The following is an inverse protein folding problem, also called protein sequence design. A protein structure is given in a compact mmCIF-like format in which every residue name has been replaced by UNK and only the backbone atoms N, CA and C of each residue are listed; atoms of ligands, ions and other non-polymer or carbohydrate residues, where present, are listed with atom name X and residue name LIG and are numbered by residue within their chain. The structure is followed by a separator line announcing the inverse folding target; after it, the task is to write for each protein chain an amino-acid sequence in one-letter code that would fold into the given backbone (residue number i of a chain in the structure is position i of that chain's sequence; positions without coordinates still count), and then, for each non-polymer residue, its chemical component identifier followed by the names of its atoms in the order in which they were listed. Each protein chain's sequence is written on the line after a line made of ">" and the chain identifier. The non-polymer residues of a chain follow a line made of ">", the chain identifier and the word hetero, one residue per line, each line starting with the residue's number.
data_IF_677914964252
#
_entry.id   IF_677914964252
#
_cell.length_a   1.000
_cell.length_b   1.000
_cell.length_c   1.000
_cell.angle_alpha   90.00
_cell.angle_beta   90.00
_cell.angle_gamma   90.00
#
_symmetry.space_group_name_H-M   'P 1'
#
loop_
_entity.id
_entity.type
_entity.pdbx_description
1 polymer ?
#
# COMPACT_ATOMS: atom_id res chain seq x y z
N UNK A 1 -58.28 -38.43 17.04
CA UNK A 1 -58.16 -37.03 17.20
C UNK A 1 -56.68 -37.19 18.33
N UNK A 2 -55.43 -37.44 18.12
CA UNK A 2 -54.35 -37.67 18.89
C UNK A 2 -52.93 -37.14 18.17
N UNK A 3 -52.94 -36.92 16.25
CA UNK A 3 -51.85 -37.64 15.66
C UNK A 3 -51.81 -35.70 14.83
N UNK A 4 -52.50 -34.55 15.16
CA UNK A 4 -52.34 -33.12 14.41
C UNK A 4 -51.70 -32.76 15.52
N UNK A 5 -51.41 -33.27 16.21
CA UNK A 5 -50.36 -32.09 17.44
C UNK A 5 -49.27 -32.33 16.88
N UNK A 6 -48.79 -33.96 16.93
CA UNK A 6 -47.31 -34.13 16.69
C UNK A 6 -46.66 -34.00 15.47
N UNK A 7 -47.61 -34.01 13.95
CA UNK A 7 -47.26 -33.42 12.98
C UNK A 7 -47.05 -31.56 12.76
N UNK A 8 -47.97 -30.94 13.74
CA UNK A 8 -47.49 -29.27 13.79
C UNK A 8 -46.23 -28.94 14.52
N UNK A 9 -46.21 -29.64 15.51
CA UNK A 9 -44.42 -29.63 16.38
C UNK A 9 -43.25 -30.02 16.02
N UNK A 10 -43.50 -31.23 15.01
CA UNK A 10 -42.48 -31.43 14.25
C UNK A 10 -42.41 -30.21 13.06
N UNK A 11 -43.29 -29.61 12.28
CA UNK A 11 -43.46 -29.18 11.34
C UNK A 11 -42.47 -27.05 11.77
N UNK A 12 -43.36 -27.25 13.01
CA UNK A 12 -42.52 -25.87 13.86
C UNK A 12 -41.23 -25.92 13.75
N UNK A 13 -40.63 -27.21 14.54
CA UNK A 13 -39.07 -27.49 14.81
C UNK A 13 -37.87 -27.31 13.52
N UNK A 14 -38.83 -27.74 12.16
CA UNK A 14 -38.31 -27.75 11.42
C UNK A 14 -38.44 -26.89 10.69
N UNK A 15 -38.96 -26.04 10.55
CA UNK A 15 -39.02 -24.27 9.98
C UNK A 15 -37.76 -23.53 11.49
N UNK A 16 -37.78 -23.23 12.68
CA UNK A 16 -36.95 -22.77 13.74
C UNK A 16 -35.51 -23.04 13.45
N UNK A 17 -35.33 -24.23 12.80
CA UNK A 17 -34.00 -24.90 12.70
C UNK A 17 -33.33 -24.54 11.48
N UNK A 18 -34.60 -24.55 10.46
CA UNK A 18 -34.51 -23.25 8.95
C UNK A 18 -33.93 -21.93 9.35
N UNK A 19 -34.48 -21.43 9.80
CA UNK A 19 -34.15 -19.86 10.21
C UNK A 19 -32.93 -20.10 11.10
N UNK A 20 -32.79 -20.14 11.84
CA UNK A 20 -31.88 -20.78 12.64
C UNK A 20 -30.26 -20.86 11.92
N UNK A 21 -30.10 -21.65 10.77
CA UNK A 21 -29.22 -22.06 9.87
C UNK A 21 -29.39 -20.84 8.97
N UNK A 22 -30.25 -20.35 8.78
CA UNK A 22 -30.83 -19.28 7.75
C UNK A 22 -29.89 -17.88 8.63
N UNK A 23 -30.18 -17.87 9.39
CA UNK A 23 -29.57 -16.86 10.37
C UNK A 23 -27.98 -16.67 10.63
N UNK A 24 -27.57 -17.75 10.98
CA UNK A 24 -26.26 -18.46 11.20
C UNK A 24 -24.99 -18.59 9.71
N UNK A 25 -25.87 -18.66 8.47
CA UNK A 25 -25.28 -18.71 7.18
C UNK A 25 -25.39 -16.72 6.54
N UNK A 26 -26.22 -16.49 7.48
CA UNK A 26 -26.16 -14.67 7.24
C UNK A 26 -25.35 -13.72 7.93
N UNK A 27 -25.11 -14.56 9.50
CA UNK A 27 -24.06 -13.88 10.54
C UNK A 27 -23.04 -14.30 9.91
N UNK A 28 -22.55 -15.66 9.67
CA UNK A 28 -21.46 -16.09 9.44
C UNK A 28 -21.13 -15.30 8.08
N UNK A 29 -22.23 -14.46 7.14
CA UNK A 29 -21.39 -13.84 5.53
C UNK A 29 -21.37 -12.65 5.88
N UNK A 30 -21.47 -12.28 7.44
CA UNK A 30 -20.70 -10.80 7.30
C UNK A 30 -19.35 -10.66 7.97
N UNK A 31 -18.72 -11.30 6.83
CA UNK A 31 -17.45 -10.89 6.97
C UNK A 31 -17.35 -8.94 5.98
N UNK A 32 -18.39 -8.23 6.74
CA UNK A 32 -17.93 -6.89 6.49
C UNK A 32 -16.36 -6.37 6.29
N UNK A 33 -16.08 -5.39 5.62
CA UNK A 33 -15.02 -5.20 5.12
C UNK A 33 -13.43 -5.53 5.68
N UNK A 34 -13.66 -6.61 5.32
CA UNK A 34 -11.49 -6.86 5.45
C UNK A 34 -10.26 -6.03 5.34
N UNK A 35 -10.82 -4.79 4.49
CA UNK A 35 -10.25 -3.75 3.81
C UNK A 35 -10.48 -2.26 4.73
N UNK A 36 -9.60 -1.76 5.37
CA UNK A 36 -9.79 -0.57 5.75
C UNK A 36 -9.27 0.95 4.98
N UNK A 37 -9.44 1.68 4.23
CA UNK A 37 -8.56 2.86 4.09
C UNK A 37 -8.88 3.54 5.07
N UNK A 38 -7.20 4.00 5.79
CA UNK A 38 -7.07 4.91 6.72
C UNK A 38 -5.71 6.02 6.39
N UNK A 39 -5.76 6.87 7.15
CA UNK A 39 -4.68 8.14 7.09
C UNK A 39 -4.44 8.29 5.65
N UNK A 40 -6.09 8.88 4.98
CA UNK A 40 -6.23 9.49 3.88
C UNK A 40 -5.53 11.32 4.28
N UNK A 41 -4.77 11.56 2.86
CA UNK A 41 -4.48 12.69 2.91
C UNK A 41 -4.37 12.70 1.44
N UNK A 42 -4.22 14.08 0.84
CA UNK A 42 -4.39 14.60 -0.15
C UNK A 42 -2.75 16.05 -0.29
N UNK A 43 -2.45 16.08 -1.19
CA UNK A 43 -1.44 17.32 -1.40
C UNK A 43 -1.10 17.95 -2.68
N UNK A 44 -1.15 19.26 -2.96
CA UNK A 44 -1.09 19.61 -4.72
C UNK A 44 0.16 19.42 -4.94
N UNK A 45 -0.01 19.40 -6.36
CA UNK A 45 1.48 19.07 -6.96
C UNK A 45 1.88 20.26 -7.31
N UNK A 46 3.40 20.38 -6.81
CA UNK A 46 4.01 21.81 -7.23
C UNK A 46 4.09 22.30 -8.92
N UNK A 47 3.39 23.55 -9.34
CA UNK A 47 3.41 23.68 -10.66
C UNK A 47 2.29 23.52 -11.79
N UNK A 48 1.44 22.64 -11.11
CA UNK A 48 0.42 21.28 -11.77
C UNK A 48 -0.99 22.76 -10.99
N UNK A 49 -1.78 23.71 -11.34
CA UNK A 49 -2.56 23.85 -10.73
C UNK A 49 -4.37 23.08 -11.26
N UNK A 50 -4.31 22.87 -10.10
CA UNK A 50 -6.00 21.87 -10.07
C UNK A 50 -5.85 20.14 -10.30
N UNK A 51 -4.09 19.83 -10.10
CA UNK A 51 -3.90 18.46 -9.69
C UNK A 51 -2.98 17.99 -8.15
N UNK A 52 -3.57 17.59 -7.74
CA UNK A 52 -3.37 16.81 -6.44
C UNK A 52 -3.28 15.06 -6.15
N UNK A 53 -1.50 14.88 -5.45
CA UNK A 53 -2.12 13.80 -4.81
C UNK A 53 -2.51 12.89 -4.22
N UNK A 54 -2.57 11.70 -3.73
CA UNK A 54 -3.40 11.52 -3.00
C UNK A 54 -2.84 9.94 -2.20
N UNK A 55 -2.26 10.04 -0.65
CA UNK A 55 -1.54 9.25 0.11
C UNK A 55 -2.89 8.30 0.71
N UNK A 56 -2.89 6.94 1.53
CA UNK A 56 -4.14 6.10 2.52
C UNK A 56 -2.40 5.23 2.49
N UNK A 57 -3.82 4.57 3.61
CA UNK A 57 -3.30 3.51 4.01
C UNK A 57 -4.40 1.85 3.57
N UNK A 58 -3.85 1.28 3.25
CA UNK A 58 -5.22 0.11 3.38
C UNK A 58 -5.00 -1.36 3.83
N UNK A 59 -4.96 -1.61 4.63
CA UNK A 59 -4.65 -2.46 6.52
C UNK A 59 -5.76 -3.68 5.78
N UNK A 60 -5.43 -4.34 5.23
CA UNK A 60 -5.65 -5.80 4.96
C UNK A 60 -5.80 -6.65 6.32
N UNK A 61 -7.17 -7.51 6.42
CA UNK A 61 -7.05 -8.42 7.49
C UNK A 61 -7.92 -9.64 7.11
N UNK A 62 -8.13 -10.16 5.67
CA UNK A 62 -8.56 -10.98 4.74
C UNK A 62 -7.31 -11.53 4.02
N UNK A 63 -7.94 -12.38 2.16
CA UNK A 63 -6.95 -12.85 1.70
C UNK A 63 -6.43 -11.68 0.51
N UNK A 64 -5.63 -11.87 -0.20
CA UNK A 64 -5.27 -11.03 -1.33
C UNK A 64 -6.23 -10.76 -2.16
N UNK A 65 -6.18 -8.79 -2.47
CA UNK A 65 -7.14 -8.43 -3.53
C UNK A 65 -5.93 -7.41 -4.37
N UNK A 66 -7.24 -6.70 -5.18
CA UNK A 66 -5.98 -5.56 -6.00
C UNK A 66 -6.85 -4.56 -6.06
N UNK A 67 -6.42 -3.40 -6.25
CA UNK A 67 -6.64 -1.95 -6.49
C UNK A 67 -6.74 -1.64 -8.22
N UNK A 68 -8.28 -2.31 -8.06
CA UNK A 68 -8.21 -1.87 -10.07
C UNK A 68 -8.80 -0.59 -10.46
N UNK A 69 -9.08 0.49 -9.61
CA UNK A 69 -9.63 1.80 -10.06
C UNK A 69 -10.21 2.88 -9.28
N UNK A 70 -9.93 3.88 -9.26
CA UNK A 70 -10.18 4.90 -8.32
C UNK A 70 -10.82 5.52 -9.14
N UNK A 71 -11.65 6.35 -8.20
CA UNK A 71 -12.39 7.45 -8.78
C UNK A 71 -12.52 8.72 -7.82
N UNK A 72 -13.10 10.16 -7.91
CA UNK A 72 -13.59 11.34 -6.89
C UNK A 72 -14.77 12.23 -7.83
N UNK A 73 -15.68 12.37 -7.29
CA UNK A 73 -16.81 14.04 -8.20
C UNK A 73 -15.96 14.86 -7.99
N UNK A 74 -14.94 15.08 -7.13
CA UNK A 74 -14.35 16.32 -7.06
C UNK A 74 -12.91 16.67 -7.68
N UNK A 75 -13.09 15.36 -8.53
CA UNK A 75 -12.24 15.53 -9.83
C UNK A 75 -12.28 15.31 -10.88
N UNK A 76 -12.35 15.67 -12.41
CA UNK A 76 -12.33 15.61 -13.60
C UNK A 76 -11.84 14.22 -14.15
N UNK A 77 -10.52 13.60 -13.30
CA UNK A 77 -9.91 12.40 -13.81
C UNK A 77 -9.22 12.06 -12.48
N UNK A 78 -9.57 10.58 -11.58
CA UNK A 78 -8.52 10.25 -10.73
C UNK A 78 -7.85 8.81 -11.87
N UNK A 79 -6.70 8.70 -11.14
CA UNK A 79 -5.79 7.70 -11.95
C UNK A 79 -5.13 6.93 -10.65
N UNK A 80 -4.64 5.54 -10.87
CA UNK A 80 -3.41 4.69 -10.10
C UNK A 80 -2.28 5.28 -10.61
N UNK A 81 -1.06 6.24 -10.28
CA UNK A 81 -0.01 6.42 -10.81
C UNK A 81 1.17 5.18 -10.42
N UNK A 82 1.64 4.18 -10.94
CA UNK A 82 2.39 3.44 -10.47
C UNK A 82 3.49 3.28 -11.95
N UNK A 83 4.91 2.98 -11.49
CA UNK A 83 6.20 2.70 -12.71
C UNK A 83 5.30 1.51 -13.23
N UNK A 84 4.92 0.40 -12.63
CA UNK A 84 5.01 -1.25 -12.94
C UNK A 84 3.64 -2.03 -12.63
N UNK A 85 2.69 -1.61 -12.40
CA UNK A 85 1.18 -2.26 -12.55
C UNK A 85 0.16 -2.31 -13.67
N UNK A 86 0.19 -2.70 -14.71
CA UNK A 86 -0.60 -2.76 -15.31
C UNK A 86 -1.47 -3.15 -15.22
N UNK A 87 -1.61 -4.37 -14.42
CA UNK A 87 -3.23 -5.11 -13.96
C UNK A 87 -3.58 -4.28 -12.73
N UNK A 88 -3.44 -3.20 -12.23
CA UNK A 88 -3.77 -2.53 -10.56
C UNK A 88 -3.00 -3.04 -9.69
N UNK A 89 -2.96 -2.59 -8.63
CA UNK A 89 -2.19 -2.68 -7.22
C UNK A 89 -2.27 -3.82 -6.53
N UNK A 90 -1.28 -4.70 -6.31
CA UNK A 90 -1.41 -5.62 -5.25
C UNK A 90 -1.70 -5.59 -3.47
N UNK A 91 -2.59 -5.72 -2.97
CA UNK A 91 -3.05 -5.89 -1.82
C UNK A 91 -2.44 -7.57 -1.02
N UNK A 92 -1.50 -7.49 -0.32
CA UNK A 92 -1.27 -9.06 0.07
C UNK A 92 -2.86 -8.96 1.47
N UNK A 93 -2.39 -10.41 1.27
CA UNK A 93 -3.37 -10.90 2.68
C UNK A 93 -2.49 -10.30 4.00
N UNK A 94 -3.85 -10.15 4.70
CA UNK A 94 -2.83 -9.85 6.04
C UNK A 94 -1.79 -9.21 6.34
N UNK A 95 -1.90 -7.89 5.32
CA UNK A 95 -0.93 -7.03 5.32
C UNK A 95 -1.55 -5.86 5.10
N UNK A 96 -0.37 -4.51 5.35
CA UNK A 96 -0.69 -3.01 5.47
C UNK A 96 -0.20 -2.54 4.26
N UNK A 97 -1.10 -2.01 3.68
CA UNK A 97 -0.26 -1.63 2.20
C UNK A 97 -0.51 0.06 2.09
N UNK A 98 0.86 0.77 1.62
CA UNK A 98 -0.19 1.93 1.45
C UNK A 98 0.79 2.59 0.14
N UNK A 99 -0.13 3.56 -0.14
CA UNK A 99 -0.19 4.58 -1.50
C UNK A 99 0.55 5.93 -0.76
N UNK A 100 1.94 5.82 -1.10
CA UNK A 100 2.98 6.40 -0.73
C UNK A 100 3.59 7.47 -1.48
N UNK A 101 3.78 8.90 -1.00
CA UNK A 101 5.16 10.13 -2.15
C UNK A 101 5.92 9.01 -2.97
N UNK A 102 6.96 7.82 -2.30
CA UNK A 102 8.43 6.92 -2.37
C UNK A 102 7.69 5.70 -3.10
N UNK A 103 6.05 5.90 -3.79
CA UNK A 103 5.90 4.55 -4.39
C UNK A 103 4.71 4.71 -5.24
N UNK A 104 3.85 3.76 -5.00
CA UNK A 104 2.28 3.83 -6.00
C UNK A 104 1.70 5.20 -5.35
N UNK A 105 0.80 6.35 -5.97
CA UNK A 105 0.03 6.97 -5.33
C UNK A 105 -0.72 7.50 -6.40
N UNK A 106 -2.27 8.21 -5.95
CA UNK A 106 -3.26 8.57 -6.77
C UNK A 106 -3.18 9.87 -6.98
N UNK A 107 -3.34 10.07 -8.37
CA UNK A 107 -3.09 11.70 -8.96
C UNK A 107 -4.46 11.56 -9.16
N UNK A 108 -4.91 12.70 -9.15
CA UNK A 108 -6.35 13.47 -9.41
C UNK A 108 -5.81 14.61 -10.42
N UNK A 109 -6.65 14.71 -11.69
CA UNK A 109 -7.03 16.34 -12.57
C UNK A 109 -8.00 17.09 -12.01
N UNK A 110 -7.61 17.83 -12.66
CA UNK A 110 -8.73 19.10 -12.50
C UNK A 110 -9.84 19.17 -11.32
N UNK A 111 -9.29 18.93 -10.43
CA UNK A 111 -10.02 18.66 -8.58
C UNK A 111 -10.52 20.40 -8.22
N UNK A 112 -11.82 20.43 -8.37
CA UNK A 112 -12.83 21.57 -8.48
C UNK A 112 -12.77 22.18 -7.03
N UNK A 113 -13.21 23.54 -6.77
CA UNK A 113 -13.22 24.20 -6.12
C UNK A 113 -11.73 24.60 -5.45
N UNK A 114 -11.50 25.55 -4.31
CA UNK A 114 -10.53 25.78 -3.33
C UNK A 114 -9.25 24.83 -3.00
N UNK A 115 -8.15 24.75 -2.90
CA UNK A 115 -7.37 23.82 -2.76
C UNK A 115 -6.68 24.32 -0.92
N UNK A 116 -7.66 24.47 -0.39
CA UNK A 116 -7.69 25.00 1.08
C UNK A 116 -6.76 23.99 1.93
N UNK A 117 -6.10 23.86 2.88
CA UNK A 117 -5.89 23.34 3.92
C UNK A 117 -6.84 22.37 4.85
N UNK A 118 -6.87 21.28 4.98
CA UNK A 118 -7.67 20.74 5.90
C UNK A 118 -9.15 20.61 4.94
N UNK A 119 -9.44 20.78 3.68
CA UNK A 119 -10.17 20.45 3.11
C UNK A 119 -10.31 18.72 2.76
N UNK A 120 -11.56 18.57 2.93
CA UNK A 120 -11.70 16.98 2.58
C UNK A 120 -12.01 16.62 1.27
N UNK A 121 -11.30 15.71 0.56
CA UNK A 121 -11.37 15.28 -0.86
C UNK A 121 -11.81 14.10 -0.94
N UNK A 122 -13.40 13.58 -1.70
CA UNK A 122 -13.99 12.30 -1.57
C UNK A 122 -13.14 11.18 -2.55
N UNK A 123 -12.52 10.27 -2.21
CA UNK A 123 -12.29 8.84 -2.96
C UNK A 123 -12.71 8.14 -2.77
N UNK A 124 -13.03 7.45 -4.14
CA UNK A 124 -13.18 5.71 -3.89
C UNK A 124 -12.32 4.93 -5.18
N UNK A 125 -12.08 3.55 -3.98
CA UNK A 125 -11.25 2.88 -4.81
C UNK A 125 -12.04 1.82 -4.85
N UNK A 126 -11.71 0.80 -6.40
CA UNK A 126 -12.43 -0.35 -6.59
C UNK A 126 -11.46 -1.61 -6.77
N UNK A 127 -11.57 -2.02 -5.41
CA UNK A 127 -11.20 -3.72 -5.22
C UNK A 127 -11.37 -4.32 -6.45
N UNK A 128 -10.50 -5.49 -6.86
CA UNK A 128 -11.35 -6.38 -7.76
C UNK A 128 -11.90 -7.25 -7.00
N UNK A 129 -11.94 -7.70 -5.70
CA UNK A 129 -12.89 -8.79 -4.83
C UNK A 129 -13.57 -8.03 -3.89
N UNK A 130 -13.40 -6.85 -3.17
CA UNK A 130 -13.75 -6.05 -2.05
C UNK A 130 -14.91 -5.25 -2.70
N UNK A 131 -14.76 -4.76 -3.90
CA UNK A 131 -15.22 -4.31 -4.46
C UNK A 131 -14.89 -2.86 -4.37
N UNK A 132 -15.97 -1.58 -4.31
CA UNK A 132 -16.00 -0.16 -3.81
C UNK A 132 -15.74 0.07 -2.29
N UNK A 133 -14.71 0.81 -2.31
CA UNK A 133 -14.69 1.62 -0.72
C UNK A 133 -14.44 2.57 -1.01
N UNK A 134 -14.94 3.78 0.15
CA UNK A 134 -14.53 5.21 -0.13
C UNK A 134 -14.43 5.55 0.95
N UNK A 135 -13.11 6.63 1.02
CA UNK A 135 -13.40 7.62 2.14
C UNK A 135 -12.66 8.84 1.93
N UNK A 136 -12.34 10.02 2.64
CA UNK A 136 -12.02 10.97 2.38
C UNK A 136 -10.73 11.59 2.62
N UNK A 137 -9.84 11.77 1.70
CA UNK A 137 -8.76 12.51 2.04
C UNK A 137 -8.30 13.89 2.40
N UNK A 138 -7.82 14.36 3.60
CA UNK A 138 -7.50 15.29 3.92
C UNK A 138 -6.76 16.50 3.13
N UNK A 139 -6.94 17.73 2.44
CA UNK A 139 -6.22 18.12 1.90
C UNK A 139 -5.28 18.60 2.74
N UNK A 140 -3.76 18.73 2.84
CA UNK A 140 -2.56 19.16 3.53
C UNK A 140 -1.82 20.32 2.45
N UNK A 141 -1.20 21.26 3.03
CA UNK A 141 -0.13 21.99 2.92
C UNK A 141 0.76 21.17 2.59
N UNK A 142 1.74 21.13 0.93
CA UNK A 142 2.41 20.73 0.46
C UNK A 142 3.62 21.10 1.56
N UNK A 143 4.22 20.27 2.41
CA UNK A 143 5.07 20.19 3.43
C UNK A 143 6.71 19.75 3.21
N UNK A 144 7.02 19.72 2.19
CA UNK A 144 8.30 19.50 1.66
C UNK A 144 8.82 19.78 0.30
N UNK A 145 9.70 20.52 -0.16
CA UNK A 145 10.40 20.85 -1.30
C UNK A 145 11.65 20.29 -1.22
N UNK A 146 12.01 20.09 -2.62
CA UNK A 146 13.17 19.50 -2.63
C UNK A 146 14.27 18.65 -4.04
N UNK A 147 15.07 18.04 -4.01
CA UNK A 147 15.60 17.40 -5.13
C UNK A 147 14.40 15.94 -5.59
N UNK A 148 14.46 14.94 -4.90
CA UNK A 148 13.79 14.01 -4.94
C UNK A 148 12.89 13.88 -6.49
N UNK A 149 12.11 14.82 -6.92
CA UNK A 149 11.54 15.00 -7.73
C UNK A 149 12.21 14.63 -9.35
N UNK A 150 13.44 14.93 -8.97
CA UNK A 150 14.49 14.81 -10.41
C UNK A 150 14.77 13.34 -10.50
N UNK A 151 14.72 12.98 -9.77
CA UNK A 151 15.01 11.21 -10.01
C UNK A 151 13.80 10.47 -9.46
N UNK A 152 12.53 10.60 -10.13
CA UNK A 152 11.17 9.79 -10.69
C UNK A 152 10.81 9.92 -9.16
N UNK A 153 11.30 10.29 -7.66
CA UNK A 153 11.11 9.76 -6.49
C UNK A 153 10.28 11.35 -5.79
N UNK A 154 8.71 11.06 -6.23
CA UNK A 154 7.56 11.93 -5.94
C UNK A 154 7.29 12.68 -4.50
N UNK A 155 7.70 13.88 -3.90
CA UNK A 155 7.21 14.23 -3.17
C UNK A 155 8.03 13.47 -1.59
N UNK A 156 9.35 13.09 -2.01
CA UNK A 156 10.25 12.50 -0.84
C UNK A 156 11.14 14.23 -0.49
N UNK A 157 10.38 15.61 -0.87
CA UNK A 157 11.89 16.18 -0.26
C UNK A 157 12.72 16.00 -0.98
N UNK A 158 14.02 15.82 -0.23
CA UNK A 158 15.50 16.04 -0.56
C UNK A 158 16.12 14.21 -0.59
N UNK A 159 16.98 14.35 -0.93
CA UNK A 159 17.89 12.76 -1.59
C UNK A 159 18.71 13.13 -0.72
N UNK A 160 19.84 11.61 -0.83
CA UNK A 160 21.00 11.62 0.61
C UNK A 160 21.96 11.06 -0.92
N UNK A 161 22.64 12.08 -1.43
CA UNK A 161 23.79 11.83 -3.01
C UNK A 161 25.06 11.36 -1.43
N UNK A 162 25.43 10.15 -1.71
CA UNK A 162 26.84 9.82 -1.20
C UNK A 162 27.70 10.67 -1.63
N UNK A 163 28.66 10.90 -0.91
CA UNK A 163 29.45 11.87 -0.96
C UNK A 163 30.69 11.29 -1.26
N UNK A 164 31.94 11.98 -1.58
CA UNK A 164 33.20 11.39 -1.75
C UNK A 164 33.71 11.33 -0.65
N UNK A 165 34.08 9.85 -1.04
CA UNK A 165 34.83 8.78 0.31
C UNK A 165 33.95 8.39 1.29
N UNK A 166 32.23 8.71 0.85
CA UNK A 166 31.64 7.83 2.05
C UNK A 166 31.65 6.17 1.37
N UNK A 167 30.80 5.07 2.36
CA UNK A 167 30.85 4.15 1.82
C UNK A 167 29.55 3.88 1.10
N UNK A 168 30.04 3.66 -0.32
CA UNK A 168 28.67 3.55 -1.73
C UNK A 168 27.83 2.18 -1.35
N UNK A 169 26.77 2.16 -1.13
CA UNK A 169 25.76 1.34 -0.37
C UNK A 169 25.21 0.36 -1.70
N UNK A 170 25.13 -0.87 -2.04
CA UNK A 170 24.91 -1.66 -2.83
C UNK A 170 23.79 -2.81 -2.12
N UNK A 171 22.62 -3.14 -3.20
CA UNK A 171 21.48 -4.02 -3.04
C UNK A 171 21.29 -5.19 -4.16
N UNK A 172 21.12 -6.23 -3.05
CA UNK A 172 20.40 -7.18 -4.29
C UNK A 172 19.01 -8.09 -3.78
N UNK A 173 18.23 -8.75 -4.43
CA UNK A 173 17.24 -9.19 -4.06
C UNK A 173 16.49 -10.37 -4.11
N UNK A 174 16.86 -11.37 -3.43
CA UNK A 174 16.14 -12.84 -4.08
C UNK A 174 14.70 -12.79 -2.87
N UNK A 175 13.95 -13.89 -3.72
CA UNK A 175 12.54 -13.81 -3.32
C UNK A 175 12.36 -15.32 -3.57
N UNK A 176 11.54 -16.30 -2.31
CA UNK A 176 11.05 -17.57 -2.61
C UNK A 176 10.23 -17.70 -1.99
N UNK A 177 9.48 -18.69 -2.04
CA UNK A 177 7.53 -19.35 -1.73
C UNK A 177 8.13 -19.56 0.08
N UNK A 178 6.61 -19.11 1.27
CA UNK A 178 6.93 -19.67 1.96
C UNK A 178 5.78 -19.76 2.47
N UNK A 179 5.00 -21.36 2.22
CA UNK A 179 3.60 -21.03 2.40
C UNK A 179 2.95 -20.45 1.52
N UNK A 180 1.40 -19.62 2.16
CA UNK A 180 0.83 -18.99 1.18
C UNK A 180 1.63 -17.71 0.85
N UNK A 181 2.39 -17.29 1.05
CA UNK A 181 3.50 -16.12 0.91
C UNK A 181 4.85 -16.17 0.27
N UNK A 182 5.60 -15.47 0.87
CA UNK A 182 6.65 -14.91 0.13
C UNK A 182 7.68 -14.65 1.40
N UNK A 183 9.50 -14.83 1.29
CA UNK A 183 10.35 -14.43 2.05
C UNK A 183 11.08 -14.06 0.64
N UNK A 184 11.33 -12.46 1.47
CA UNK A 184 12.27 -11.49 0.96
C UNK A 184 13.47 -11.79 1.26
N UNK A 185 14.60 -11.87 0.66
CA UNK A 185 16.12 -11.86 1.51
C UNK A 185 16.72 -10.26 0.75
N UNK A 186 17.03 -9.53 1.21
CA UNK A 186 17.92 -8.42 0.57
C UNK A 186 19.86 -8.78 0.88
N UNK A 187 20.45 -8.68 0.49
CA UNK A 187 21.96 -8.58 0.76
C UNK A 187 22.54 -7.16 0.12
N UNK A 188 22.87 -6.15 1.46
CA UNK A 188 23.09 -5.03 1.13
C UNK A 188 25.07 -5.10 1.65
N UNK A 189 25.33 -4.16 0.70
CA UNK A 189 27.01 -3.74 0.66
C UNK A 189 27.35 -2.68 0.91
N UNK A 190 28.11 -2.17 1.66
CA UNK A 190 28.68 -1.45 2.30
C UNK A 190 27.40 -0.65 3.10
N UNK A 191 26.73 -1.05 3.39
CA UNK A 191 25.39 -0.44 4.35
C UNK A 191 25.09 -1.05 5.36
N UNK A 192 24.66 -0.71 6.50
CA UNK A 192 23.72 -1.26 7.95
C UNK A 192 23.04 -0.99 8.29
N UNK A 193 21.71 -2.05 8.54
CA UNK A 193 20.18 -2.30 9.16
C UNK A 193 20.67 -1.21 10.53
N UNK A 194 19.90 -0.39 10.77
CA UNK A 194 20.63 0.82 11.57
C UNK A 194 19.05 1.40 12.53
N UNK A 195 18.34 0.31 13.38
CA UNK A 195 17.02 0.61 13.90
C UNK A 195 16.82 1.71 14.79
N UNK A 196 17.85 1.88 15.66
CA UNK A 196 18.54 2.29 16.75
C UNK A 196 18.65 3.94 16.28
N UNK A 197 18.89 3.97 15.12
CA UNK A 197 19.08 5.20 14.04
C UNK A 197 17.89 5.76 13.59
N UNK A 198 16.96 5.20 13.67
CA UNK A 198 15.35 5.73 12.96
C UNK A 198 15.22 6.87 13.22
N UNK A 199 14.62 7.61 12.00
CA UNK A 199 13.95 9.27 12.30
C UNK A 199 15.21 9.93 13.41
N UNK A 200 16.59 9.57 12.75
CA UNK A 200 17.18 10.79 13.29
C UNK A 200 18.39 11.33 12.17
N UNK A 201 19.33 12.52 12.42
CA UNK A 201 20.49 12.58 11.63
C UNK A 201 21.27 11.39 10.58
N UNK A 202 21.06 11.96 9.47
CA UNK A 202 22.11 10.99 8.52
C UNK A 202 23.72 10.55 8.73
N UNK A 203 24.07 9.05 9.21
CA UNK A 203 25.28 8.57 9.39
C UNK A 203 25.30 7.95 8.06
N UNK A 204 26.64 7.94 7.30
CA UNK A 204 26.90 7.20 6.18
C UNK A 204 27.05 5.90 6.37
N UNK A 205 26.76 4.95 5.08
CA UNK A 205 26.20 3.29 5.17
C UNK A 205 25.22 3.32 6.17
N UNK A 206 24.85 3.94 7.00
CA UNK A 206 23.58 3.46 7.80
C UNK A 206 21.88 3.72 7.15
N UNK A 207 20.88 3.19 7.45
CA UNK A 207 19.68 3.14 7.47
C UNK A 207 18.84 2.35 8.06
N UNK A 208 18.24 2.32 6.50
CA UNK A 208 16.78 0.97 6.80
C UNK A 208 16.53 0.95 5.03
N UNK A 209 16.00 -0.07 4.86
CA UNK A 209 14.92 -0.56 3.45
C UNK A 209 13.39 0.13 3.30
N UNK A 210 13.15 0.34 2.54
CA UNK A 210 11.68 0.74 1.84
C UNK A 210 11.38 -0.62 1.20
N UNK A 211 10.27 -1.98 1.40
CA UNK A 211 9.81 -2.77 0.41
C UNK A 211 8.61 -2.67 -0.06
N UNK A 212 8.34 -2.63 -1.56
CA UNK A 212 7.58 -2.04 -2.40
C UNK A 212 7.34 -3.56 -3.04
N UNK A 213 5.28 -3.68 -3.08
CA UNK A 213 4.85 -4.78 -3.63
C UNK A 213 4.25 -4.31 -4.94
N UNK A 214 4.44 -4.29 -6.44
CA UNK A 214 3.81 -3.36 -7.26
C UNK A 214 3.79 -2.44 -7.21
N UNK A 215 4.57 -1.65 -6.50
CA UNK A 215 4.91 0.09 -5.96
C UNK A 215 4.02 0.23 -4.84
N UNK A 216 3.33 -0.46 -4.09
CA UNK A 216 2.56 -0.26 -2.87
C UNK A 216 3.43 -0.56 -1.92
N UNK A 217 3.86 0.23 -0.93
CA UNK A 217 4.62 0.27 0.04
C UNK A 217 4.15 -0.60 1.13
N UNK A 218 4.99 -1.44 1.68
CA UNK A 218 4.64 -2.41 2.70
C UNK A 218 4.94 -2.27 3.95
N UNK A 219 6.20 -2.09 4.53
CA UNK A 219 7.18 -1.82 5.42
C UNK A 219 8.51 -1.36 5.34
N UNK A 220 8.74 -1.03 6.39
CA UNK A 220 10.49 -1.03 6.29
C UNK A 220 11.47 -2.10 6.83
N UNK A 221 12.25 -1.80 6.82
CA UNK A 221 12.91 -3.23 6.45
C UNK A 221 14.36 -2.39 7.77
N UNK A 222 14.08 -2.72 8.99
CA UNK A 222 15.35 -3.03 9.88
C UNK A 222 16.11 -3.83 10.13
N UNK A 223 16.37 -5.39 8.90
CA UNK A 223 16.93 -5.99 9.16
C UNK A 223 16.81 -7.01 6.97
N UNK A 224 17.73 -7.39 7.28
CA UNK A 224 17.96 -7.99 5.81
C UNK A 224 16.65 -8.83 5.15
N UNK A 225 15.99 -9.44 6.11
CA UNK A 225 14.80 -10.19 5.93
C UNK A 225 13.21 -9.42 6.16
N UNK A 226 12.38 -10.14 4.92
CA UNK A 226 10.97 -10.04 5.58
C UNK A 226 10.13 -11.24 4.51
N UNK A 227 9.10 -10.73 5.43
CA UNK A 227 7.89 -11.53 4.96
C UNK A 227 6.32 -10.84 4.29
N UNK A 228 6.33 -11.16 2.90
CA UNK A 228 5.19 -10.82 2.06
C UNK A 228 3.83 -11.70 2.23
N UNK A 229 2.81 -11.77 2.46
CA UNK A 229 1.23 -12.36 2.50
C UNK A 229 1.32 -13.15 1.26
N UNK A 230 -0.08 -13.74 1.54
CA UNK A 230 -0.44 -14.47 -0.20
C UNK A 230 -0.81 -12.81 -0.90
N UNK A 231 -0.39 -13.19 -2.14
CA UNK A 231 -0.26 -12.07 -3.19
C UNK A 231 -2.21 -12.35 -4.65
N UNK A 232 -2.26 -11.59 -5.15
CA UNK A 232 -3.40 -12.12 -6.03
C UNK A 232 -2.88 -12.74 -7.37
N UNK A 233 -3.22 -13.75 -7.72
CA UNK A 233 -2.56 -14.35 -8.96
C UNK A 233 -2.32 -13.35 -10.19
N UNK A 234 -1.00 -13.53 -10.55
CA UNK A 234 -0.46 -12.71 -11.55
C UNK A 234 1.37 -12.44 -11.54
N UNK A 235 1.77 -11.63 -12.06
CA UNK A 235 2.93 -11.53 -12.10
C UNK A 235 3.39 -10.07 -11.14
N UNK A 236 4.13 -9.96 -10.53
CA UNK A 236 4.48 -8.81 -9.23
C UNK A 236 5.77 -8.14 -9.02
N UNK A 237 6.27 -7.07 -9.51
CA UNK A 237 7.58 -6.23 -8.67
C UNK A 237 8.17 -6.41 -7.22
N UNK A 238 8.50 -7.06 -6.76
CA UNK A 238 9.30 -6.70 -5.35
C UNK A 238 9.80 -5.46 -5.44
N UNK A 239 9.94 -4.47 -5.12
CA UNK A 239 11.21 -3.54 -4.64
C UNK A 239 11.73 -3.45 -3.27
N UNK A 240 13.13 -3.16 -3.46
CA UNK A 240 13.46 -2.68 -2.20
C UNK A 240 14.37 -1.30 -2.69
N UNK A 241 14.08 -0.44 -2.00
CA UNK A 241 15.50 0.75 -1.65
C UNK A 241 15.83 0.86 -0.41
N UNK A 242 17.18 1.79 -0.67
CA UNK A 242 18.09 1.92 0.39
C UNK A 242 17.87 3.36 0.96
N UNK A 243 17.53 3.34 2.28
CA UNK A 243 17.02 4.73 2.72
C UNK A 243 18.27 5.77 3.64
N UNK A 244 18.12 6.45 4.09
CA UNK A 244 18.75 7.09 5.47
C UNK A 244 18.20 7.15 6.43
N UNK A 245 19.06 7.20 7.78
CA UNK A 245 18.30 7.59 9.07
C UNK A 245 17.38 8.49 9.00
N UNK A 246 17.07 9.48 8.42
CA UNK A 246 16.92 10.54 7.73
C UNK A 246 15.34 10.54 6.68
N UNK A 247 14.99 9.08 6.19
CA UNK A 247 14.40 8.34 5.46
C UNK A 247 14.86 8.96 3.70
N UNK A 248 15.69 9.82 3.71
CA UNK A 248 16.15 10.19 2.33
C UNK A 248 16.67 9.16 1.57
N UNK A 249 16.58 8.95 -0.09
CA UNK A 249 16.65 7.31 -0.80
C UNK A 249 17.84 7.75 -0.77
N UNK A 250 18.73 6.91 -0.45
CA UNK A 250 20.46 6.91 -0.86
C UNK A 250 20.56 6.76 -2.82
N UNK A 251 21.41 7.39 -3.06
CA UNK A 251 21.54 8.01 -4.58
C UNK A 251 23.07 7.65 -4.84
N UNK A 252 23.43 6.81 -5.69
CA UNK A 252 24.96 6.48 -6.65
C UNK A 252 24.68 6.89 -7.77
N UNK A 253 25.26 7.99 -8.29
CA UNK A 253 24.94 8.79 -9.15
C UNK A 253 23.69 9.49 -9.85
N UNK A 254 23.21 9.04 -10.82
CA UNK A 254 21.79 9.34 -10.83
C UNK A 254 20.95 8.49 -10.59
N UNK A 255 21.07 7.25 -10.26
CA UNK A 255 20.37 6.16 -9.78
C UNK A 255 20.11 6.01 -8.13
N UNK A 256 18.65 5.91 -7.88
CA UNK A 256 18.34 5.50 -6.30
C UNK A 256 19.40 3.77 -6.52
N UNK A 257 19.72 3.82 -5.06
CA UNK A 257 19.90 2.59 -5.19
C UNK A 257 18.61 1.41 -4.07
N UNK A 258 18.40 0.97 -5.42
CA UNK A 258 17.30 0.07 -5.39
C UNK A 258 17.86 -1.44 -5.94
N UNK A 259 16.89 -2.82 -5.28
CA UNK A 259 16.62 -4.21 -6.27
C UNK A 259 15.48 -4.14 -5.94
N UNK A 260 15.18 -5.11 -7.47
CA UNK A 260 14.02 -5.09 -7.63
C UNK A 260 14.21 -7.06 -8.51
N UNK A 261 12.56 -7.75 -7.91
CA UNK A 261 12.92 -9.37 -7.98
C UNK A 261 11.36 -9.53 -8.20
N UNK A 262 10.85 -10.41 -9.28
CA UNK A 262 9.97 -10.29 -9.41
C UNK A 262 8.82 -11.92 -8.82
N UNK A 263 7.93 -12.13 -8.56
CA UNK A 263 6.98 -12.98 -7.75
C UNK A 263 6.07 -13.12 -9.23
N UNK A 264 5.86 -14.72 -9.06
CA UNK A 264 4.47 -14.81 -9.92
C UNK A 264 3.19 -15.97 -8.88
N UNK A 265 2.65 -15.54 -8.62
CA UNK A 265 1.72 -16.02 -7.87
C UNK A 265 0.31 -16.51 -8.90
N UNK A 266 0.46 -17.87 -8.60
CA UNK A 266 -0.90 -18.81 -8.60
C UNK A 266 -1.99 -18.54 -8.42
#
# INVERSE_FOLDING_TARGET
>A
MKDTRHIKSAFVAIVLTAMAMAAIVIVSRRSGPELLLTQATAAPVAGEPGRVAVFLNVVNRGGPDRIVAVRSIAAQRARLDSTVADAGLPIPGDATAALEPDGAHIRMDGVGGSLDDGRMIPVTLRFETAGEISTRARLVAPTRRGDAGSFGLFGLGDICRVGDGEPVPGISLAVREDGDGWIVEVQAENFTFAPDLADTAHVPGTGHGHLYVGGLKLQRLYQPTARIGALPPGTHEVRVTLNSNDHRAFVVGEQPVTAVATIVAR
#
